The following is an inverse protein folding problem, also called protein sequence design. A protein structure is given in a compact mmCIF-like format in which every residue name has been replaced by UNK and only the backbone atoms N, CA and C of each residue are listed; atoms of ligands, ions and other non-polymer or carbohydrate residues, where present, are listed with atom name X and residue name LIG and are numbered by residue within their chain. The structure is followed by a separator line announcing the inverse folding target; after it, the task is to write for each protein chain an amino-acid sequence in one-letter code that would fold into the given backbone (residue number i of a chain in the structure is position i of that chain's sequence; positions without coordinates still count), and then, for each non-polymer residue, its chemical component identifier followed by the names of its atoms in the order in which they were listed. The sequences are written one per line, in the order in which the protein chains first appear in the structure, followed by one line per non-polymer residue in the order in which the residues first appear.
data_IF_935222168860
#
_entry.id   IF_935222168860
#
_cell.length_a   1.000
_cell.length_b   1.000
_cell.length_c   1.000
_cell.angle_alpha   90.00
_cell.angle_beta   90.00
_cell.angle_gamma   90.00
#
_symmetry.space_group_name_H-M   'P 1'
#
loop_
_entity.id
_entity.type
_entity.pdbx_description
1 polymer ?
#
# COMPACT_ATOMS: atom_id res chain seq x y z
N UNK A 1 12.38 31.76 40.64
CA UNK A 1 12.36 30.90 39.57
C UNK A 1 11.35 29.58 40.13
N UNK A 2 10.24 29.34 39.32
CA UNK A 2 9.04 28.63 40.11
C UNK A 2 9.41 26.76 39.94
N UNK A 3 9.58 26.15 40.95
CA UNK A 3 9.59 24.74 40.83
C UNK A 3 9.59 23.66 39.96
N UNK A 4 9.98 23.93 38.85
CA UNK A 4 9.94 22.40 37.84
C UNK A 4 10.26 21.41 37.82
N UNK A 5 11.04 21.08 38.65
CA UNK A 5 11.41 19.31 39.46
C UNK A 5 10.11 18.71 40.11
N UNK A 6 8.99 19.46 40.11
CA UNK A 6 7.90 19.06 40.71
C UNK A 6 6.95 18.47 39.48
N UNK A 7 7.07 18.65 38.51
CA UNK A 7 6.18 18.33 37.02
C UNK A 7 6.75 17.31 36.08
N UNK A 8 8.05 17.17 36.26
CA UNK A 8 8.64 16.11 35.54
C UNK A 8 8.03 14.48 35.80
N UNK A 9 6.88 14.10 34.77
CA UNK A 9 6.52 13.21 34.25
C UNK A 9 6.97 11.49 33.52
N UNK A 10 7.96 12.27 33.16
CA UNK A 10 9.07 11.51 32.09
C UNK A 10 10.04 10.89 32.68
N UNK A 11 10.56 9.33 32.80
CA UNK A 11 11.99 9.04 33.20
C UNK A 11 12.85 8.48 32.16
N UNK A 12 13.94 8.79 31.85
CA UNK A 12 14.69 8.57 30.43
C UNK A 12 15.70 7.78 31.03
N UNK A 13 15.81 5.96 30.99
CA UNK A 13 16.75 5.64 31.55
C UNK A 13 18.41 5.26 30.68
N UNK A 14 19.02 5.47 30.53
CA UNK A 14 20.40 5.06 30.51
C UNK A 14 20.51 3.94 30.14
N UNK A 15 20.06 3.02 29.28
CA UNK A 15 20.05 1.34 29.55
C UNK A 15 21.39 0.93 29.44
N UNK A 16 22.64 1.49 28.57
CA UNK A 16 23.78 0.98 28.75
C UNK A 16 24.90 1.10 29.71
N UNK A 17 24.45 2.66 30.56
CA UNK A 17 24.91 2.77 31.65
C UNK A 17 24.50 2.25 33.02
N UNK A 18 23.20 1.88 32.91
CA UNK A 18 22.49 0.53 33.88
C UNK A 18 22.63 -0.49 33.90
N UNK A 19 22.62 -1.07 32.40
CA UNK A 19 23.26 -2.53 32.56
C UNK A 19 24.85 -2.95 33.22
N UNK A 20 25.18 -1.61 32.55
CA UNK A 20 27.05 -2.26 33.17
C UNK A 20 27.33 -1.94 34.62
N UNK A 21 26.76 -1.83 35.28
CA UNK A 21 26.44 -1.39 36.90
C UNK A 21 26.51 -2.80 37.76
N UNK A 22 27.04 -3.75 37.34
CA UNK A 22 27.32 -5.25 37.97
C UNK A 22 28.03 -5.40 39.34
N UNK A 23 27.76 -5.84 40.27
CA UNK A 23 28.99 -5.80 41.37
C UNK A 23 30.25 -6.57 40.97
N UNK A 24 30.62 -7.03 39.69
CA UNK A 24 31.75 -7.33 39.40
C UNK A 24 32.23 -6.63 37.42
N UNK A 25 33.12 -6.02 38.36
CA UNK A 25 33.83 -5.19 37.45
C UNK A 25 33.84 -5.52 35.64
N UNK A 26 33.33 -6.53 35.29
CA UNK A 26 33.51 -7.02 34.02
C UNK A 26 32.25 -7.12 33.34
N UNK A 27 31.11 -7.47 33.72
CA UNK A 27 29.79 -7.64 33.19
C UNK A 27 28.95 -7.16 33.09
N UNK A 28 27.81 -7.34 32.01
CA UNK A 28 26.83 -6.30 31.48
C UNK A 28 25.36 -7.03 32.29
N UNK A 29 24.89 -6.94 32.85
CA UNK A 29 23.31 -7.15 33.21
C UNK A 29 21.99 -6.84 32.82
N UNK A 30 21.44 -7.46 31.88
CA UNK A 30 20.04 -7.02 31.32
C UNK A 30 19.30 -6.65 32.50
N UNK A 31 19.01 -7.52 33.66
CA UNK A 31 17.63 -7.63 34.70
C UNK A 31 17.88 -6.50 35.92
N UNK A 32 18.98 -5.73 35.80
CA UNK A 32 19.27 -4.57 36.45
C UNK A 32 18.27 -3.39 35.55
N UNK A 33 18.15 -3.60 34.39
CA UNK A 33 17.52 -2.51 33.25
C UNK A 33 16.29 -2.67 33.34
N UNK A 34 15.42 -4.26 33.81
CA UNK A 34 13.98 -4.57 33.90
C UNK A 34 13.82 -3.89 35.02
N UNK A 35 14.68 -4.05 36.32
CA UNK A 35 14.58 -3.56 37.43
C UNK A 35 14.23 -2.07 38.02
N UNK A 36 15.26 -1.66 37.02
CA UNK A 36 14.70 0.00 37.03
C UNK A 36 13.46 0.61 36.31
N UNK A 37 13.42 -0.47 35.57
CA UNK A 37 12.15 0.07 34.58
C UNK A 37 10.60 -0.39 35.30
N UNK A 38 10.58 -1.55 36.24
CA UNK A 38 9.60 -1.72 36.96
C UNK A 38 10.09 -0.53 38.23
N UNK A 39 11.00 -0.40 38.64
CA UNK A 39 10.20 0.39 39.77
C UNK A 39 10.06 1.72 39.81
N UNK A 40 10.68 2.73 38.08
CA UNK A 40 10.26 3.89 38.21
C UNK A 40 8.46 3.81 37.50
N UNK A 41 8.38 2.85 36.78
CA UNK A 41 6.89 2.60 36.80
C UNK A 41 5.91 2.51 37.67
N UNK A 42 6.72 1.66 38.72
CA UNK A 42 5.99 1.19 40.10
C UNK A 42 5.45 2.90 40.67
N UNK A 43 6.55 3.94 41.16
CA UNK A 43 5.79 5.36 41.14
C UNK A 43 5.22 5.98 40.44
N UNK A 44 4.87 5.28 39.24
CA UNK A 44 3.91 5.77 38.53
C UNK A 44 4.55 7.00 37.24
N UNK A 45 5.71 6.86 37.15
CA UNK A 45 6.55 7.79 35.99
C UNK A 45 5.78 6.99 34.64
N UNK A 46 6.02 7.81 33.61
CA UNK A 46 6.40 7.18 32.06
C UNK A 46 7.74 6.77 31.97
N UNK A 47 7.87 5.56 31.47
CA UNK A 47 9.64 5.00 31.85
C UNK A 47 9.96 4.96 30.39
N UNK A 48 11.11 5.56 29.28
CA UNK A 48 11.40 5.48 28.69
C UNK A 48 12.84 4.70 28.24
N UNK A 49 13.44 3.65 28.48
CA UNK A 49 14.44 3.15 28.28
C UNK A 49 15.08 3.40 26.67
N UNK A 50 16.41 4.04 26.67
CA UNK A 50 16.96 4.45 25.33
C UNK A 50 18.29 3.36 26.04
N UNK A 51 18.69 2.89 25.06
CA UNK A 51 19.95 2.25 24.95
C UNK A 51 20.69 1.75 23.41
N UNK A 52 22.19 1.74 23.35
CA UNK A 52 22.02 1.71 22.11
C UNK A 52 22.64 0.44 21.26
N UNK A 53 22.43 0.18 19.83
CA UNK A 53 22.10 -1.29 19.60
C UNK A 53 23.03 -1.85 19.52
N UNK A 54 24.58 -1.73 19.28
CA UNK A 54 25.66 -2.43 19.54
C UNK A 54 25.79 -2.80 21.01
N UNK A 55 25.26 -1.90 22.37
CA UNK A 55 25.35 -2.82 23.51
C UNK A 55 24.27 -4.06 23.58
N UNK A 56 23.12 -4.17 23.06
CA UNK A 56 22.05 -5.29 22.92
C UNK A 56 22.64 -6.04 22.19
N UNK A 57 23.63 -6.03 21.11
CA UNK A 57 24.47 -6.70 20.63
C UNK A 57 25.51 -7.60 20.96
N UNK A 58 26.30 -6.68 21.81
CA UNK A 58 27.62 -7.34 22.87
C UNK A 58 26.78 -7.99 23.91
N UNK A 59 25.13 -7.90 24.42
CA UNK A 59 24.95 -8.78 25.25
C UNK A 59 24.49 -9.88 24.56
N UNK A 60 23.77 -10.19 24.13
CA UNK A 60 23.10 -10.99 22.89
C UNK A 60 24.45 -11.86 22.57
N UNK A 61 25.40 -11.44 21.81
CA UNK A 61 26.76 -12.15 21.62
C UNK A 61 27.39 -13.21 22.58
N UNK A 62 27.36 -12.25 23.85
CA UNK A 62 28.59 -12.70 24.94
C UNK A 62 27.22 -14.08 26.16
N UNK A 63 26.03 -13.85 25.44
CA UNK A 63 25.03 -14.79 25.87
C UNK A 63 24.98 -13.86 27.95
N UNK A 64 24.59 -12.41 28.17
CA UNK A 64 24.62 -12.08 28.79
C UNK A 64 23.09 -12.04 30.04
N UNK A 65 22.66 -12.32 31.06
CA UNK A 65 21.76 -12.13 31.75
C UNK A 65 20.47 -11.10 30.95
N UNK A 66 19.45 -11.42 31.02
CA UNK A 66 18.29 -10.18 30.07
C UNK A 66 18.54 -10.43 29.01
N UNK A 67 19.60 -10.45 28.36
CA UNK A 67 20.11 -10.16 26.98
C UNK A 67 18.83 -10.46 26.01
N UNK A 68 18.28 -11.31 26.00
CA UNK A 68 17.14 -12.13 24.81
C UNK A 68 15.85 -11.15 24.91
N UNK A 69 15.21 -11.24 26.34
CA UNK A 69 14.22 -9.86 26.94
C UNK A 69 14.62 -8.96 26.12
N UNK A 70 15.67 -7.96 26.59
CA UNK A 70 15.95 -6.65 26.22
C UNK A 70 16.04 -6.41 24.41
N UNK A 71 16.10 -7.66 23.96
CA UNK A 71 16.13 -8.06 22.44
C UNK A 71 15.02 -8.18 21.94
N UNK A 72 14.07 -8.79 22.46
CA UNK A 72 12.76 -8.76 22.28
C UNK A 72 11.93 -7.20 22.61
N UNK A 73 12.37 -6.55 23.20
CA UNK A 73 11.52 -5.27 23.77
C UNK A 73 12.68 -4.22 22.91
N UNK A 74 13.51 -3.94 22.39
CA UNK A 74 13.82 -3.52 21.33
C UNK A 74 13.04 -3.67 20.13
N UNK A 75 12.81 -4.91 19.78
CA UNK A 75 11.73 -5.20 18.92
C UNK A 75 10.83 -4.68 18.30
N UNK A 76 9.77 -4.43 19.51
CA UNK A 76 9.07 -4.32 19.92
C UNK A 76 8.87 -2.83 19.86
N UNK A 77 9.98 -1.99 20.03
CA UNK A 77 10.20 -0.51 20.51
C UNK A 77 9.75 -0.19 21.64
N UNK A 78 10.03 -1.23 22.58
CA UNK A 78 9.28 -0.80 23.99
C UNK A 78 11.14 -0.05 24.77
N UNK A 79 12.37 -0.50 24.09
CA UNK A 79 13.73 0.30 24.13
C UNK A 79 13.47 1.03 22.82
N UNK A 80 14.09 2.20 23.27
CA UNK A 80 14.89 3.12 22.18
C UNK A 80 15.98 2.60 21.87
N UNK A 81 16.02 2.50 20.30
CA UNK A 81 17.87 1.94 19.88
C UNK A 81 18.07 3.22 19.25
N UNK A 82 19.39 3.16 19.32
CA UNK A 82 20.27 4.27 18.21
C UNK A 82 21.28 3.67 17.48
N UNK A 83 21.85 3.16 16.38
CA UNK A 83 22.91 2.90 15.81
C UNK A 83 24.33 3.70 16.61
N UNK A 84 24.67 5.15 16.84
CA UNK A 84 25.63 5.32 17.05
C UNK A 84 25.37 6.27 18.42
N UNK A 85 25.98 6.45 19.55
CA UNK A 85 25.92 7.04 20.89
C UNK A 85 24.36 7.33 21.52
N UNK A 86 23.68 6.25 21.98
CA UNK A 86 22.32 6.59 22.92
C UNK A 86 22.64 8.20 23.92
N UNK A 87 23.45 8.56 23.97
CA UNK A 87 23.78 9.63 24.95
C UNK A 87 22.62 11.00 24.73
N UNK A 88 22.96 11.60 23.03
CA UNK A 88 22.30 12.23 22.60
C UNK A 88 21.07 12.03 22.57
N UNK A 89 20.55 11.00 21.86
CA UNK A 89 19.20 10.63 21.98
C UNK A 89 18.43 10.61 22.93
N UNK A 90 19.33 10.28 24.24
CA UNK A 90 18.37 10.12 25.87
C UNK A 90 18.88 11.82 25.84
N UNK A 91 19.80 12.80 26.11
CA UNK A 91 19.11 14.06 26.63
C UNK A 91 18.14 14.69 25.31
N UNK A 92 17.78 14.57 24.25
CA UNK A 92 17.40 14.90 23.31
C UNK A 92 15.48 14.70 23.63
N UNK A 93 15.51 13.21 24.19
CA UNK A 93 14.33 13.10 24.49
C UNK A 93 14.03 13.35 26.03
N UNK A 94 14.94 13.72 26.71
CA UNK A 94 14.62 14.26 28.25
C UNK A 94 13.82 15.53 28.19
N UNK A 95 15.24 16.37 27.33
CA UNK A 95 14.82 17.47 27.12
C UNK A 95 12.96 18.07 26.58
N UNK A 96 12.96 17.07 25.01
CA UNK A 96 11.72 17.03 24.49
C UNK A 96 10.67 17.28 25.51
N UNK A 97 10.76 16.02 26.49
CA UNK A 97 9.90 15.62 27.34
C UNK A 97 9.54 16.22 28.68
N UNK A 98 10.51 17.27 29.21
CA UNK A 98 10.79 17.77 30.48
C UNK A 98 10.81 16.41 31.25
N UNK A 99 11.37 15.24 31.13
CA UNK A 99 11.79 14.12 31.53
C UNK A 99 13.39 14.29 32.93
N UNK A 100 13.29 13.20 33.71
CA UNK A 100 14.63 12.90 34.14
C UNK A 100 15.79 12.14 33.37
N UNK A 101 16.57 12.24 33.74
CA UNK A 101 17.41 11.39 33.11
C UNK A 101 18.07 10.54 34.04
N UNK A 102 18.21 8.82 33.96
CA UNK A 102 18.87 8.29 34.87
C UNK A 102 20.14 7.84 33.73
N UNK A 103 21.13 8.09 34.49
CA UNK A 103 22.49 7.51 34.15
C UNK A 103 23.59 7.77 35.04
N UNK A 104 24.66 7.32 35.07
CA UNK A 104 26.19 7.61 35.84
C UNK A 104 26.56 8.54 35.29
N UNK A 105 26.48 8.80 34.32
CA UNK A 105 27.39 9.20 32.96
C UNK A 105 27.24 10.56 33.37
N UNK A 106 28.51 11.35 33.06
CA UNK A 106 28.60 13.31 33.19
C UNK A 106 28.46 13.69 31.91
N UNK A 107 28.51 12.91 31.10
CA UNK A 107 28.82 13.53 29.64
C UNK A 107 29.95 14.21 29.27
N UNK A 108 30.63 14.13 30.25
CA UNK A 108 32.36 15.19 30.11
C UNK A 108 33.00 14.72 29.66
N UNK A 109 33.41 13.34 30.05
CA UNK A 109 34.53 11.79 29.16
C UNK A 109 34.47 11.68 27.67
N UNK A 110 35.73 12.62 27.07
CA UNK A 110 35.66 11.56 25.81
C UNK A 110 36.14 10.72 25.63
N UNK A 111 34.85 9.85 24.34
CA UNK A 111 35.46 8.27 23.85
C UNK A 111 36.65 8.35 23.04
N UNK A 112 36.84 6.86 22.62
CA UNK A 112 37.81 7.05 21.55
C UNK A 112 37.05 6.27 20.88
N UNK A 113 37.31 6.45 19.19
CA UNK A 113 36.79 5.62 18.14
C UNK A 113 37.49 4.37 17.93
N UNK A 114 37.38 3.43 16.93
CA UNK A 114 38.13 2.18 16.84
C UNK A 114 39.15 2.21 16.14
N UNK A 115 39.65 3.23 15.72
CA UNK A 115 40.80 4.14 14.88
C UNK A 115 41.69 4.46 16.10
N UNK A 116 41.63 4.20 17.23
CA UNK A 116 42.13 5.27 18.65
C UNK A 116 41.65 6.95 18.47
N UNK A 117 41.03 7.39 17.72
CA UNK A 117 40.83 8.87 17.56
C UNK A 117 39.73 9.32 18.97
N UNK A 118 40.19 10.57 19.13
CA UNK A 118 39.59 10.97 20.28
C UNK A 118 38.29 11.83 20.13
N UNK A 119 37.46 11.05 20.42
CA UNK A 119 35.80 11.42 20.51
C UNK A 119 35.67 12.58 21.27
N UNK A 120 34.97 13.85 20.82
CA UNK A 120 34.94 14.95 21.82
C UNK A 120 33.67 14.43 22.38
N UNK A 121 33.92 14.94 24.46
CA UNK A 121 32.32 14.90 25.06
C UNK A 121 31.40 15.60 24.58
N UNK A 122 30.49 15.19 24.92
CA UNK A 122 28.98 15.58 24.47
C UNK A 122 28.65 16.72 24.73
N UNK A 123 29.17 17.40 25.97
CA UNK A 123 29.55 19.08 26.22
C UNK A 123 30.62 19.79 25.46
N UNK A 124 31.52 19.13 24.59
CA UNK A 124 32.09 19.89 23.73
C UNK A 124 31.66 19.96 22.29
N UNK A 125 30.92 18.68 22.43
CA UNK A 125 30.15 18.68 20.62
C UNK A 125 28.82 19.66 20.72
N UNK A 126 28.25 20.20 21.64
CA UNK A 126 26.98 20.53 21.83
C UNK A 126 26.97 21.78 22.78
N UNK A 127 28.41 22.67 22.72
CA UNK A 127 28.00 23.89 23.77
C UNK A 127 27.02 24.91 24.16
N UNK A 128 26.43 24.85 22.60
CA UNK A 128 25.09 25.95 22.98
C UNK A 128 23.94 25.09 24.17
N UNK A 129 23.72 23.80 24.17
CA UNK A 129 23.06 23.13 25.10
C UNK A 129 23.03 23.59 26.79
N UNK A 130 21.67 23.95 27.01
CA UNK A 130 21.73 24.39 28.54
C UNK A 130 22.05 23.03 29.40
N UNK A 131 23.71 22.82 29.88
CA UNK A 131 23.71 22.19 30.76
C UNK A 131 23.75 22.32 31.90
N UNK A 132 22.93 23.27 32.28
CA UNK A 132 22.74 23.40 33.75
C UNK A 132 21.57 22.69 34.41
N UNK A 133 20.12 23.32 32.93
CA UNK A 133 18.91 22.57 33.24
C UNK A 133 19.30 20.78 32.90
N UNK A 134 20.15 20.15 32.13
CA UNK A 134 20.28 18.82 31.78
C UNK A 134 21.23 18.31 33.24
N UNK A 135 22.31 19.07 33.87
CA UNK A 135 22.67 18.55 34.97
C UNK A 135 21.64 18.31 36.16
N UNK A 136 19.98 19.33 36.25
CA UNK A 136 19.48 19.29 36.93
C UNK A 136 18.17 18.02 36.64
N UNK A 137 18.39 17.56 35.29
CA UNK A 137 17.42 16.57 35.13
C UNK A 137 18.29 15.28 35.67
N UNK A 138 19.24 14.99 36.20
CA UNK A 138 20.13 14.06 35.91
C UNK A 138 19.41 13.37 37.57
N UNK A 139 19.31 11.88 37.19
CA UNK A 139 19.41 11.22 38.55
C UNK A 139 20.55 9.74 38.36
N UNK A 140 21.48 10.06 39.68
CA UNK A 140 22.80 9.17 39.55
C UNK A 140 24.04 10.56 39.04
N UNK A 141 24.15 11.64 38.54
CA UNK A 141 24.88 12.91 38.96
C UNK A 141 24.47 13.36 39.87
N UNK A 142 25.25 14.40 40.53
CA UNK A 142 25.46 15.41 41.23
C UNK A 142 26.06 17.20 41.17
N UNK A 143 25.77 17.93 40.74
CA UNK A 143 26.53 19.43 40.51
C UNK A 143 26.62 19.89 41.59
N UNK A 144 28.12 20.25 41.91
CA UNK A 144 28.47 21.00 42.93
C UNK A 144 28.70 22.16 42.63
N UNK A 145 28.57 23.42 44.05
CA UNK A 145 28.79 24.60 43.68
C UNK A 145 30.02 25.11 42.88
N UNK A 146 31.20 24.27 42.86
CA UNK A 146 32.03 24.70 41.61
C UNK A 146 31.81 24.23 40.30
N UNK A 147 30.68 23.81 39.86
CA UNK A 147 30.24 23.39 38.50
C UNK A 147 31.02 21.94 38.19
N UNK A 148 31.85 21.61 39.22
CA UNK A 148 32.01 20.02 38.67
C UNK A 148 30.94 19.05 38.93
N UNK A 149 30.71 17.91 38.03
CA UNK A 149 29.45 17.11 37.94
C UNK A 149 30.39 15.84 38.40
N UNK A 150 29.92 15.37 39.37
CA UNK A 150 30.35 14.09 40.56
C UNK A 150 29.10 12.70 40.16
N UNK A 151 29.52 11.35 39.56
CA UNK A 151 29.03 10.33 39.25
C UNK A 151 28.53 9.60 40.73
N UNK A 152 27.81 8.38 40.47
CA UNK A 152 27.34 7.76 41.55
C UNK A 152 26.42 8.03 42.82
N UNK A 153 25.80 8.53 42.48
CA UNK A 153 25.01 9.41 43.24
C UNK A 153 23.62 8.79 43.06
N UNK A 154 22.08 8.93 44.07
CA UNK A 154 21.07 8.90 44.18
C UNK A 154 20.39 7.56 44.28
N UNK A 155 21.01 6.59 43.16
CA UNK A 155 20.34 5.37 43.21
C UNK A 155 21.60 4.28 43.21
N UNK A 156 21.53 3.21 43.26
CA UNK A 156 22.61 1.99 43.48
C UNK A 156 21.93 1.01 43.00
N UNK A 157 23.04 -0.49 42.82
CA UNK A 157 22.26 -1.41 42.31
C UNK A 157 22.58 -2.34 43.34
N UNK A 158 21.79 -3.69 43.82
CA UNK A 158 22.37 -5.09 44.83
C UNK A 158 22.17 -5.76 44.14
N UNK A 159 23.28 -6.34 43.98
CA UNK A 159 22.98 -7.85 42.81
C UNK A 159 22.31 -7.41 41.39
N UNK A 160 21.44 -7.81 41.30
CA UNK A 160 20.16 -7.17 39.71
C UNK A 160 18.74 -6.32 40.77
N UNK A 161 18.66 -5.59 41.70
CA UNK A 161 17.52 -5.22 42.44
C UNK A 161 18.20 -3.53 42.37
N UNK A 162 17.35 -2.67 41.37
CA UNK A 162 17.57 -1.36 41.07
C UNK A 162 16.98 -0.75 42.24
N UNK A 163 17.70 0.59 42.40
CA UNK A 163 16.93 1.34 43.83
C UNK A 163 17.22 2.87 43.55
N UNK A 164 16.40 3.59 43.32
CA UNK A 164 16.56 4.98 43.65
C UNK A 164 15.41 5.38 44.88
N UNK A 165 16.09 5.37 46.03
CA UNK A 165 15.57 5.73 47.38
C UNK A 165 14.77 7.35 47.61
N UNK A 166 15.19 8.44 46.86
CA UNK A 166 15.23 9.42 47.09
C UNK A 166 14.44 10.10 45.96
N UNK A 167 13.61 9.41 44.95
CA UNK A 167 12.89 9.75 44.00
C UNK A 167 12.03 9.67 44.64
N UNK A 168 11.03 10.42 44.45
CA UNK A 168 9.49 11.12 45.06
C UNK A 168 8.73 10.13 43.97
N UNK A 169 7.34 10.04 44.27
CA UNK A 169 6.10 9.60 43.57
C UNK A 169 6.30 10.10 41.93
N UNK A 170 5.70 9.75 41.38
CA UNK A 170 5.46 10.79 39.74
C UNK A 170 4.22 11.96 40.36
N UNK A 171 4.44 13.38 39.74
CA UNK A 171 3.18 14.06 39.84
C UNK A 171 2.07 13.37 39.24
N UNK A 172 0.89 13.80 39.48
CA UNK A 172 -0.69 13.50 38.59
C UNK A 172 -0.24 13.58 37.13
N UNK A 173 -1.64 12.43 37.11
CA UNK A 173 -1.03 12.59 35.32
C UNK A 173 -2.35 13.17 34.79
N UNK A 174 -1.84 13.94 33.31
CA UNK A 174 -2.92 14.87 32.70
C UNK A 174 -4.03 14.05 32.09
N UNK A 175 -4.04 13.02 32.12
CA UNK A 175 -5.21 12.38 31.71
C UNK A 175 -5.37 11.29 32.87
N UNK A 176 -6.21 11.58 33.69
CA UNK A 176 -7.00 10.42 34.69
C UNK A 176 -8.02 9.97 34.09
N UNK A 177 -8.22 8.51 34.22
CA UNK A 177 -9.38 8.17 34.21
C UNK A 177 -9.44 6.93 35.25
N UNK A 178 -10.71 6.74 35.52
CA UNK A 178 -11.32 5.70 36.36
C UNK A 178 -10.61 4.08 36.24
N UNK A 179 -10.12 3.65 35.07
CA UNK A 179 -8.88 2.77 34.85
C UNK A 179 -7.30 3.22 35.32
N UNK A 180 -7.01 4.81 35.56
CA UNK A 180 -5.72 4.46 35.70
C UNK A 180 -5.04 4.04 36.70
N UNK A 181 -5.19 3.55 38.02
CA UNK A 181 -4.61 3.05 38.73
C UNK A 181 -4.41 1.83 38.45
N UNK A 182 -5.67 0.70 38.17
CA UNK A 182 -5.50 -0.07 37.03
C UNK A 182 -4.96 -0.85 36.19
N UNK A 183 -4.61 0.83 35.21
CA UNK A 183 -3.83 0.81 33.90
C UNK A 183 -2.31 0.33 34.82
N UNK A 184 -1.81 0.84 35.93
CA UNK A 184 -0.61 1.85 36.04
C UNK A 184 -0.43 -0.34 36.92
N UNK A 185 -1.29 -0.67 37.47
CA UNK A 185 -1.25 -2.04 38.30
C UNK A 185 -1.17 -3.29 37.43
N UNK A 186 -1.28 -2.91 36.29
CA UNK A 186 -1.40 -4.54 35.34
C UNK A 186 0.06 -3.95 34.62
N UNK A 187 0.08 -2.80 34.48
CA UNK A 187 1.22 -2.75 33.72
C UNK A 187 2.43 -3.42 34.65
N UNK A 188 2.32 -3.12 36.21
CA UNK A 188 3.33 -3.35 36.72
C UNK A 188 3.40 -4.69 36.76
N UNK A 189 2.18 -5.60 37.19
CA UNK A 189 1.99 -7.31 36.77
C UNK A 189 3.08 -7.30 35.48
N UNK A 190 2.65 -7.00 34.24
CA UNK A 190 3.46 -7.31 32.98
C UNK A 190 4.89 -7.11 33.33
N UNK A 191 5.07 -6.39 33.94
CA UNK A 191 6.54 -6.17 34.13
C UNK A 191 7.11 -7.52 35.10
N UNK A 192 6.41 -7.52 36.02
CA UNK A 192 6.98 -8.72 36.98
C UNK A 192 6.69 -10.03 36.14
N UNK A 193 5.72 -10.38 35.59
CA UNK A 193 5.39 -11.40 34.15
C UNK A 193 6.81 -11.55 33.68
N UNK A 194 7.04 -10.64 32.85
CA UNK A 194 8.58 -10.05 31.75
C UNK A 194 9.68 -10.63 32.61
N UNK A 195 10.10 -10.31 33.85
CA UNK A 195 11.16 -10.91 34.90
C UNK A 195 11.34 -12.68 34.96
N UNK A 196 9.73 -12.85 35.75
CA UNK A 196 9.62 -14.12 35.82
C UNK A 196 10.31 -15.06 34.74
N UNK A 197 9.53 -14.86 33.49
CA UNK A 197 9.85 -15.31 32.17
C UNK A 197 11.54 -15.28 32.10
N UNK A 198 12.31 -14.37 32.08
CA UNK A 198 13.79 -13.81 31.92
C UNK A 198 14.29 -14.96 32.86
N UNK A 199 13.85 -14.71 34.28
CA UNK A 199 14.64 -15.91 35.36
C UNK A 199 14.36 -17.14 35.06
N UNK A 200 13.13 -18.03 34.31
CA UNK A 200 12.75 -19.47 34.10
C UNK A 200 13.75 -19.79 32.76
N UNK A 201 13.99 -18.70 31.98
CA UNK A 201 14.35 -18.83 30.67
C UNK A 201 16.18 -18.91 30.57
N UNK A 202 16.47 -18.47 32.10
CA UNK A 202 18.20 -18.74 32.46
C UNK A 202 18.09 -19.95 33.37
N UNK A 203 16.66 -20.44 34.02
CA UNK A 203 16.98 -22.06 34.50
C UNK A 203 17.63 -23.07 33.69
N UNK A 204 18.12 -24.03 34.30
CA UNK A 204 18.19 -25.18 33.91
C UNK A 204 16.77 -25.73 33.11
N UNK A 205 16.64 -26.13 31.54
CA UNK A 205 15.93 -27.16 31.15
C UNK A 205 15.31 -28.17 31.47
N UNK A 206 14.27 -28.13 32.75
CA UNK A 206 13.72 -29.23 33.23
C UNK A 206 12.41 -28.87 32.82
N UNK A 207 11.77 -30.19 33.31
CA UNK A 207 10.08 -30.76 32.83
C UNK A 207 9.28 -29.42 33.33
N UNK A 208 9.66 -29.36 34.83
CA UNK A 208 8.56 -28.20 35.82
C UNK A 208 9.31 -26.67 35.28
N UNK A 209 10.24 -26.67 34.75
CA UNK A 209 10.81 -25.20 33.89
C UNK A 209 10.13 -24.79 32.63
N UNK A 210 9.78 -25.75 32.44
CA UNK A 210 8.77 -25.86 31.16
C UNK A 210 7.16 -25.96 31.23
N UNK A 211 6.98 -26.24 32.25
CA UNK A 211 5.59 -26.46 32.76
C UNK A 211 5.21 -25.00 33.41
N UNK A 212 6.31 -24.36 33.99
CA UNK A 212 6.25 -23.20 34.74
C UNK A 212 6.34 -21.73 34.13
N UNK A 213 7.25 -22.25 32.90
CA UNK A 213 6.90 -21.06 31.72
C UNK A 213 5.97 -21.22 30.68
N UNK A 214 4.74 -22.36 30.76
CA UNK A 214 3.79 -22.59 29.90
C UNK A 214 2.52 -21.53 30.23
N UNK A 215 2.81 -22.04 31.57
CA UNK A 215 1.80 -21.43 32.99
C UNK A 215 1.70 -19.94 33.14
N UNK A 216 3.21 -19.41 32.81
CA UNK A 216 3.28 -17.80 32.94
C UNK A 216 3.34 -17.16 31.72
N UNK A 217 3.50 -17.95 30.82
CA UNK A 217 3.00 -17.00 29.32
C UNK A 217 1.50 -16.83 28.94
N UNK A 218 0.31 -18.35 29.34
CA UNK A 218 -0.54 -17.93 30.10
C UNK A 218 -0.99 -16.75 30.88
N UNK A 219 -1.14 -16.60 31.39
CA UNK A 219 -1.06 -15.32 32.33
C UNK A 219 -0.71 -14.20 31.66
N UNK A 220 0.16 -14.07 31.04
CA UNK A 220 0.88 -12.60 30.47
C UNK A 220 -0.33 -12.80 29.42
N UNK A 221 -0.38 -13.73 28.69
CA UNK A 221 -2.05 -13.92 27.64
C UNK A 221 -3.08 -12.82 28.30
N UNK A 222 -3.52 -13.54 29.31
CA UNK A 222 -4.42 -13.21 29.93
C UNK A 222 -4.82 -11.70 30.91
N UNK A 223 -3.42 -11.48 31.30
CA UNK A 223 -2.95 -9.92 31.58
C UNK A 223 -3.56 -9.18 30.33
N UNK A 224 -2.96 -9.68 29.11
CA UNK A 224 -2.90 -8.85 27.53
C UNK A 224 -4.36 -8.48 27.15
N UNK A 225 -4.77 -9.51 27.42
CA UNK A 225 -6.47 -9.51 26.80
C UNK A 225 -7.38 -8.62 27.84
N UNK A 226 -6.97 -8.84 29.02
CA UNK A 226 -7.70 -7.55 30.42
C UNK A 226 -7.28 -6.36 30.10
N UNK A 227 -5.99 -5.94 29.60
CA UNK A 227 -5.85 -4.80 29.26
C UNK A 227 -5.96 -4.27 27.97
N UNK A 228 -6.85 -5.09 26.90
CA UNK A 228 -7.23 -5.06 25.88
C UNK A 228 -8.63 -4.51 26.29
N UNK A 229 -9.43 -4.97 26.89
CA UNK A 229 -10.33 -4.73 27.50
C UNK A 229 -10.37 -3.23 28.13
N UNK A 230 -9.88 -2.56 28.18
CA UNK A 230 -9.65 -1.27 29.43
C UNK A 230 -9.86 0.03 28.11
N UNK A 231 -10.83 1.19 28.05
CA UNK A 231 -11.45 1.57 27.27
C UNK A 231 -10.01 2.82 27.22
N UNK A 232 -9.67 3.18 26.48
CA UNK A 232 -8.34 4.00 25.75
C UNK A 232 -8.80 5.46 27.01
N UNK A 233 -7.50 5.93 27.38
CA UNK A 233 -7.74 6.86 27.98
C UNK A 233 -8.32 7.92 26.97
N UNK A 234 -9.73 8.77 27.42
CA UNK A 234 -10.15 9.65 26.64
C UNK A 234 -9.55 11.23 26.39
N UNK A 235 -9.47 12.13 25.75
CA UNK A 235 -8.89 12.80 26.07
C UNK A 235 -9.55 14.32 26.46
N UNK A 236 -9.29 14.72 27.36
CA UNK A 236 -10.11 15.44 28.32
C UNK A 236 -11.21 16.51 27.43
N UNK A 237 -11.97 16.50 28.59
CA UNK A 237 -13.40 17.78 27.70
C UNK A 237 -12.76 18.85 27.60
N UNK A 238 -13.39 19.66 27.05
CA UNK A 238 -13.37 20.89 27.17
C UNK A 238 -13.08 21.71 28.16
N UNK A 239 -14.29 21.86 29.05
CA UNK A 239 -13.95 21.98 31.04
C UNK A 239 -12.75 21.90 31.15
N UNK A 240 -12.13 20.34 31.47
CA UNK A 240 -11.28 20.02 31.70
C UNK A 240 -10.09 21.05 31.60
N UNK A 241 -9.96 21.01 29.84
CA UNK A 241 -8.77 21.96 29.29
C UNK A 241 -8.53 23.21 29.64
N UNK A 242 -9.98 24.11 29.92
CA UNK A 242 -10.18 24.85 30.02
C UNK A 242 -8.91 25.55 31.88
N UNK A 243 -9.19 24.32 32.51
CA UNK A 243 -8.78 24.47 34.33
C UNK A 243 -6.65 24.53 33.81
N UNK A 244 -6.49 23.45 32.45
CA UNK A 244 -4.94 23.13 32.88
C UNK A 244 -3.95 24.84 32.56
N UNK A 245 -3.09 24.87 33.42
CA UNK A 245 -1.65 25.37 33.25
C UNK A 245 -1.15 25.26 32.24
N UNK A 246 -0.16 26.36 31.85
CA UNK A 246 0.55 25.94 30.29
C UNK A 246 1.48 24.51 30.28
N UNK A 247 2.17 24.68 31.93
CA UNK A 247 2.75 23.59 32.28
C UNK A 247 1.90 22.11 31.60
N UNK A 248 1.46 22.03 32.49
CA UNK A 248 0.20 20.38 31.84
C UNK A 248 -0.41 20.68 30.94
N UNK A 249 -0.68 21.49 29.96
CA UNK A 249 -1.11 21.79 28.70
C UNK A 249 0.23 21.24 27.48
N UNK A 250 1.47 21.50 27.89
CA UNK A 250 2.22 21.09 27.18
C UNK A 250 2.45 19.43 27.45
N UNK A 251 2.51 19.11 28.59
CA UNK A 251 2.88 18.09 28.87
C UNK A 251 1.84 16.72 28.21
N UNK A 252 0.36 17.44 27.72
CA UNK A 252 -0.88 16.70 27.26
C UNK A 252 -0.49 17.00 25.70
N UNK A 253 -0.14 18.30 25.40
CA UNK A 253 0.35 18.14 23.59
C UNK A 253 1.76 16.98 23.58
N UNK A 254 2.66 16.85 24.41
CA UNK A 254 3.38 15.91 23.98
C UNK A 254 2.65 14.31 23.91
N UNK A 255 1.93 14.07 25.20
CA UNK A 255 0.97 12.87 25.12
C UNK A 255 0.61 12.79 23.94
N UNK A 256 -0.02 13.85 23.38
CA UNK A 256 -0.77 13.73 22.10
C UNK A 256 -0.30 13.63 20.57
N UNK A 257 0.94 14.12 20.79
CA UNK A 257 1.78 13.68 19.91
C UNK A 257 2.54 12.54 19.84
N UNK A 258 2.78 11.58 20.61
CA UNK A 258 3.15 10.43 20.77
C UNK A 258 2.25 9.32 20.82
N UNK A 259 0.77 9.50 20.96
CA UNK A 259 -0.25 8.33 20.80
C UNK A 259 -0.79 8.87 19.11
N UNK A 260 -0.66 9.65 18.24
CA UNK A 260 -0.66 10.40 16.83
C UNK A 260 0.86 11.09 16.38
N UNK A 261 1.36 10.74 15.80
CA UNK A 261 2.34 11.37 15.19
C UNK A 261 2.15 11.97 14.21
N UNK A 262 0.76 12.10 13.34
CA UNK A 262 -0.14 13.03 12.67
C UNK A 262 -0.05 13.97 13.22
N UNK A 263 -0.58 14.22 14.61
CA UNK A 263 -1.47 15.57 15.31
C UNK A 263 0.18 16.69 15.58
N UNK A 264 1.17 16.51 15.66
CA UNK A 264 2.45 17.29 15.36
C UNK A 264 2.19 18.87 15.74
N UNK A 265 1.62 18.95 16.89
CA UNK A 265 0.60 20.00 17.88
C UNK A 265 2.38 20.89 18.76
N UNK A 266 2.25 21.92 18.03
CA UNK A 266 3.71 22.58 18.71
C UNK A 266 3.62 23.24 20.11
N UNK A 267 4.47 23.31 21.29
CA UNK A 267 4.16 23.47 22.52
C UNK A 267 4.56 25.09 22.87
N UNK A 268 4.85 26.14 21.79
CA UNK A 268 5.31 27.53 21.75
C UNK A 268 3.70 27.91 21.87
N UNK A 269 3.57 29.43 22.51
CA UNK A 269 2.63 29.90 22.80
C UNK A 269 2.19 30.01 24.40
N UNK A 270 0.76 31.29 24.06
CA UNK A 270 0.24 32.13 25.36
C UNK A 270 -0.82 30.32 25.90
N UNK A 271 -1.21 30.30 27.34
CA UNK A 271 -1.99 29.72 27.62
C UNK A 271 -2.96 29.33 27.03
N UNK A 272 -3.71 30.17 26.93
CA UNK A 272 -4.84 30.11 25.84
C UNK A 272 -4.80 29.59 24.43
N UNK A 273 -3.31 30.01 23.65
CA UNK A 273 -3.42 29.39 22.52
C UNK A 273 -3.16 27.56 22.30
N UNK A 274 -2.32 27.66 23.40
CA UNK A 274 -2.31 25.50 23.83
C UNK A 274 -3.98 25.21 24.29
N UNK A 275 -4.32 25.85 24.68
CA UNK A 275 -5.81 25.32 25.13
C UNK A 275 -6.33 25.18 23.63
N UNK A 276 -6.72 26.13 23.08
CA UNK A 276 -7.17 26.24 22.05
C UNK A 276 -6.85 25.03 20.69
N UNK A 277 -5.66 24.63 20.40
CA UNK A 277 -5.09 23.58 19.88
C UNK A 277 -5.41 22.19 20.54
N UNK A 278 -5.49 22.14 21.84
CA UNK A 278 -5.73 21.14 22.41
C UNK A 278 -7.29 20.82 22.22
N UNK A 279 -8.23 21.56 22.33
CA UNK A 279 -9.40 21.73 21.80
C UNK A 279 -10.08 21.30 20.80
N UNK A 280 -8.95 21.83 19.32
CA UNK A 280 -9.59 21.57 18.66
C UNK A 280 -8.74 20.45 17.37
N UNK A 281 -7.74 20.00 18.15
CA UNK A 281 -7.22 18.11 18.04
C UNK A 281 -7.87 17.54 18.75
N UNK A 282 -8.83 17.69 19.86
CA UNK A 282 -9.67 16.75 20.74
C UNK A 282 -11.03 16.67 20.06
N UNK A 283 -11.35 17.68 19.12
CA UNK A 283 -12.64 17.77 18.61
C UNK A 283 -12.97 17.18 17.23
N UNK A 284 -11.85 16.82 16.49
CA UNK A 284 -11.07 16.25 15.31
C UNK A 284 -10.89 14.72 15.57
N UNK A 285 -10.41 14.61 16.41
CA UNK A 285 -10.04 13.02 16.97
C UNK A 285 -10.95 12.36 17.21
N UNK A 286 -12.29 13.01 18.04
CA UNK A 286 -13.31 12.47 18.58
C UNK A 286 -14.46 12.00 17.66
N UNK A 287 -14.61 13.05 16.42
CA UNK A 287 -15.05 13.07 15.07
C UNK A 287 -14.74 11.64 14.65
N UNK A 288 -13.19 11.56 14.24
CA UNK A 288 -12.38 10.52 13.26
C UNK A 288 -13.04 9.26 13.93
N UNK A 289 -12.74 9.12 15.25
CA UNK A 289 -13.15 7.76 16.72
C UNK A 289 -14.45 7.64 16.21
N UNK A 290 -15.58 8.07 15.87
CA UNK A 290 -17.02 7.97 16.01
C UNK A 290 -16.94 7.22 15.02
N UNK A 291 -16.25 7.78 13.39
CA UNK A 291 -16.48 7.04 12.04
C UNK A 291 -16.10 5.97 12.48
N UNK A 292 -14.95 5.56 12.48
CA UNK A 292 -14.00 4.47 12.95
C UNK A 292 -14.86 2.95 13.58
N UNK A 293 -15.69 3.80 15.35
CA UNK A 293 -16.61 3.14 15.88
C UNK A 293 -18.21 2.83 14.63
N UNK A 294 -17.92 3.51 14.00
CA UNK A 294 -19.54 3.34 13.07
C UNK A 294 -19.05 2.43 12.29
N UNK A 295 -17.61 2.56 11.70
CA UNK A 295 -17.56 1.08 10.69
C UNK A 295 -17.06 0.26 11.33
N UNK A 296 -16.40 -0.05 12.68
CA UNK A 296 -16.33 -1.42 12.92
C UNK A 296 -17.60 -2.31 13.50
N UNK A 297 -18.80 -1.45 14.02
CA UNK A 297 -19.46 -1.89 14.10
C UNK A 297 -20.73 -2.21 13.07
N UNK A 298 -20.48 -1.74 11.98
CA UNK A 298 -21.33 -2.11 10.71
C UNK A 298 -20.54 -3.44 9.86
N UNK A 299 -18.84 -3.48 10.54
CA UNK A 299 -18.41 -4.33 10.02
C UNK A 299 -18.84 -6.18 11.01
N UNK A 300 -19.13 -5.49 12.42
CA UNK A 300 -19.56 -6.27 13.32
C UNK A 300 -21.12 -6.85 13.07
N UNK A 301 -21.32 -6.20 13.09
CA UNK A 301 -22.73 -5.92 12.34
C UNK A 301 -23.26 -7.17 10.84
N UNK A 302 -22.51 -6.75 9.93
CA UNK A 302 -22.31 -7.91 8.88
C UNK A 302 -21.78 -8.82 9.23
N UNK A 303 -20.65 -9.27 9.92
CA UNK A 303 -20.50 -10.55 10.50
C UNK A 303 -21.53 -11.30 11.46
N UNK A 304 -22.31 -10.45 12.06
CA UNK A 304 -23.35 -11.56 12.50
C UNK A 304 -24.57 -11.86 11.80
N UNK A 305 -24.73 -11.02 10.63
CA UNK A 305 -25.62 -10.87 9.69
C UNK A 305 -24.80 -12.35 8.86
N UNK A 306 -24.03 -12.35 8.20
CA UNK A 306 -23.41 -13.60 7.93
C UNK A 306 -23.06 -14.96 8.90
N UNK A 307 -23.44 -14.76 9.86
CA UNK A 307 -23.15 -15.72 10.78
C UNK A 307 -25.06 -16.18 11.19
N UNK A 308 -26.05 -15.43 11.33
CA UNK A 308 -27.21 -15.96 11.17
C UNK A 308 -27.87 -16.58 9.98
N UNK A 309 -27.14 -15.94 8.62
CA UNK A 309 -27.57 -16.32 7.37
C UNK A 309 -27.05 -18.12 7.23
N UNK A 310 -25.31 -18.36 7.58
CA UNK A 310 -25.20 -19.11 7.71
C UNK A 310 -26.00 -19.95 8.20
N UNK A 311 -26.28 -20.20 9.56
CA UNK A 311 -27.39 -20.88 10.39
C UNK A 311 -28.36 -21.33 9.93
N UNK A 312 -29.31 -19.80 9.14
CA UNK A 312 -30.33 -20.52 8.81
C UNK A 312 -30.39 -21.43 7.72
N UNK A 313 -29.18 -21.04 6.79
CA UNK A 313 -29.02 -22.02 5.37
C UNK A 313 -28.63 -23.54 6.68
N UNK A 314 -28.50 -23.70 7.56
CA UNK A 314 -27.89 -25.43 7.94
C UNK A 314 -26.86 -24.89 8.22
N UNK A 315 -25.94 -24.67 7.48
CA UNK A 315 -24.38 -24.49 7.79
C UNK A 315 -23.55 -24.20 8.41
N UNK A 316 -22.17 -24.57 8.49
CA UNK A 316 -21.05 -24.21 9.12
C UNK A 316 -20.69 -22.88 8.52
N UNK A 317 -19.95 -21.49 9.47
CA UNK A 317 -19.94 -20.48 8.47
C UNK A 317 -18.97 -20.64 7.00
N UNK A 318 -17.78 -21.36 7.40
CA UNK A 318 -16.85 -21.69 6.39
C UNK A 318 -17.30 -22.27 5.44
N UNK A 319 -18.59 -23.46 5.71
CA UNK A 319 -19.27 -24.00 3.84
C UNK A 319 -20.13 -22.92 3.52
N UNK A 320 -20.66 -21.87 3.75
CA UNK A 320 -21.33 -21.14 3.90
C UNK A 320 -20.79 -20.12 2.81
N UNK A 321 -19.45 -19.35 3.66
CA UNK A 321 -18.53 -18.58 2.43
C UNK A 321 -18.01 -19.01 1.17
N UNK A 322 -17.71 -20.93 1.31
CA UNK A 322 -17.35 -21.25 0.18
C UNK A 322 -18.89 -21.88 -1.10
N UNK A 323 -19.79 -21.83 -0.40
CA UNK A 323 -21.16 -21.87 -1.09
C UNK A 323 -21.24 -20.21 -1.91
N UNK A 324 -21.52 -18.89 -1.57
CA UNK A 324 -20.62 -18.03 -1.33
C UNK A 324 -20.06 -17.79 -2.93
N UNK A 325 -18.68 -17.97 -2.57
CA UNK A 325 -17.81 -17.96 -3.10
C UNK A 325 -18.09 -18.28 -4.73
N UNK A 326 -19.19 -19.74 -4.17
CA UNK A 326 -19.01 -20.38 -5.79
C UNK A 326 -20.20 -19.84 -6.36
N UNK A 327 -20.90 -19.46 -5.72
CA UNK A 327 -22.42 -18.83 -6.58
C UNK A 327 -21.90 -17.75 -7.28
N UNK A 328 -21.15 -16.73 -6.72
CA UNK A 328 -20.46 -15.75 -7.41
C UNK A 328 -19.38 -16.15 -8.77
N UNK A 329 -18.75 -16.88 -8.39
CA UNK A 329 -18.05 -17.24 -9.84
C UNK A 329 -18.68 -18.07 -10.99
N UNK A 330 -19.98 -18.39 -10.67
CA UNK A 330 -20.74 -18.96 -11.75
C UNK A 330 -21.33 -17.78 -12.37
N UNK A 331 -21.81 -16.72 -11.34
CA UNK A 331 -22.43 -15.53 -12.18
C UNK A 331 -21.38 -14.53 -12.62
N UNK A 332 -20.05 -14.70 -12.70
CA UNK A 332 -19.15 -14.13 -13.38
C UNK A 332 -18.71 -14.93 -14.48
N UNK A 333 -18.77 -16.23 -14.19
CA UNK A 333 -18.50 -17.16 -15.75
C UNK A 333 -19.85 -17.38 -16.64
N UNK A 334 -20.80 -16.66 -16.29
CA UNK A 334 -22.21 -16.47 -16.88
C UNK A 334 -22.14 -14.87 -18.06
N UNK A 335 -21.89 -14.08 -17.03
CA UNK A 335 -21.14 -12.86 -17.43
C UNK A 335 -20.62 -12.88 -18.81
N UNK A 336 -19.56 -13.54 -18.39
CA UNK A 336 -18.00 -13.81 -19.29
C UNK A 336 -18.51 -14.32 -20.55
N UNK A 337 -19.56 -15.74 -20.46
CA UNK A 337 -19.96 -16.36 -21.75
C UNK A 337 -20.90 -14.88 -22.51
N UNK A 338 -21.46 -14.08 -21.92
CA UNK A 338 -22.37 -13.56 -23.07
C UNK A 338 -21.67 -12.48 -23.54
N UNK A 339 -20.48 -12.00 -22.80
CA UNK A 339 -19.94 -11.08 -23.07
C UNK A 339 -19.32 -11.34 -24.55
N UNK A 340 -18.56 -12.91 -24.83
CA UNK A 340 -18.11 -13.51 -25.79
C UNK A 340 -18.56 -13.99 -26.75
N UNK A 341 -20.48 -13.96 -26.32
CA UNK A 341 -21.24 -14.58 -27.37
C UNK A 341 -21.67 -13.00 -27.91
N UNK A 342 -21.41 -12.22 -27.75
CA UNK A 342 -22.19 -11.09 -28.56
C UNK A 342 -20.69 -10.38 -29.22
N UNK A 343 -19.18 -10.37 -28.60
CA UNK A 343 -17.84 -10.18 -29.47
C UNK A 343 -18.34 -10.82 -30.91
N UNK A 344 -18.36 -12.55 -30.84
CA UNK A 344 -18.46 -12.91 -32.10
C UNK A 344 -19.50 -12.53 -32.94
N UNK A 345 -21.01 -12.53 -32.24
CA UNK A 345 -22.08 -11.63 -33.37
C UNK A 345 -21.26 -10.46 -33.95
N UNK A 346 -20.54 -9.08 -33.50
CA UNK A 346 -19.95 -8.71 -34.01
C UNK A 346 -18.87 -8.41 -34.96
N UNK A 347 -18.12 -9.82 -34.13
CA UNK A 347 -16.72 -10.02 -35.72
C UNK A 347 -17.58 -10.78 -36.71
N UNK A 348 -18.27 -11.98 -36.55
CA UNK A 348 -18.90 -12.37 -37.72
C UNK A 348 -19.50 -11.27 -38.79
N UNK A 349 -20.80 -10.35 -37.96
CA UNK A 349 -20.87 -9.61 -38.66
C UNK A 349 -20.33 -7.99 -39.89
N UNK A 350 -18.88 -7.83 -39.04
CA UNK A 350 -17.99 -7.32 -39.89
C UNK A 350 -17.82 -8.31 -41.16
N UNK A 351 -16.97 -9.20 -40.65
CA UNK A 351 -16.03 -10.49 -41.55
C UNK A 351 -17.71 -10.10 -42.65
N UNK A 352 -19.02 -10.31 -42.91
CA UNK A 352 -19.94 -10.46 -43.89
C UNK A 352 -20.22 -8.57 -44.70
N UNK A 353 -19.55 -8.10 -44.09
CA UNK A 353 -19.59 -6.70 -44.55
C UNK A 353 -18.41 -5.98 -45.48
N UNK A 354 -17.45 -7.04 -44.76
CA UNK A 354 -15.53 -6.72 -45.30
C UNK A 354 -16.11 -7.73 -46.80
N UNK A 355 -16.43 -8.54 -46.65
CA UNK A 355 -16.44 -9.81 -48.01
C UNK A 355 -17.79 -9.01 -48.67
N UNK A 356 -18.50 -8.21 -48.44
CA UNK A 356 -19.29 -7.43 -49.49
C UNK A 356 -18.82 -6.79 -50.07
N UNK A 357 -17.86 -5.97 -49.60
CA UNK A 357 -16.62 -4.68 -49.67
C UNK A 357 -16.08 -5.20 -51.12
N UNK A 358 -15.15 -6.31 -50.57
CA UNK A 358 -14.56 -6.83 -51.32
C UNK A 358 -15.01 -7.61 -52.46
N UNK A 359 -16.05 -8.00 -52.27
CA UNK A 359 -16.66 -8.39 -54.31
C UNK A 359 -16.83 -7.49 -54.71
N UNK A 360 -17.64 -6.30 -54.01
CA UNK A 360 -18.45 -4.72 -54.45
C UNK A 360 -16.89 -4.00 -55.42
N UNK A 361 -15.37 -4.38 -55.24
CA UNK A 361 -14.34 -3.55 -55.05
C UNK A 361 -13.67 -4.64 -56.62
N UNK A 362 -14.20 -6.02 -56.61
CA UNK A 362 -13.87 -6.61 -57.80
C UNK A 362 -14.39 -6.85 -58.39
N UNK A 363 -15.61 -6.39 -58.51
CA UNK A 363 -16.40 -6.37 -59.75
C UNK A 363 -16.30 -4.68 -60.67
N UNK A 364 -16.29 -3.81 -59.57
CA UNK A 364 -15.88 -2.09 -60.04
C UNK A 364 -14.38 -2.29 -60.82
N UNK A 365 -13.22 -3.53 -60.55
CA UNK A 365 -11.85 -3.19 -60.91
C UNK A 365 -12.25 -4.07 -62.47
N UNK A 366 -13.28 -4.83 -62.48
CA UNK A 366 -13.68 -5.24 -63.90
C UNK A 366 -14.18 -4.84 -64.52
N UNK A 367 -14.97 -4.28 -64.41
CA UNK A 367 -15.52 -3.07 -65.54
C UNK A 367 -14.39 -1.90 -65.65
N UNK A 368 -13.83 -1.20 -64.85
CA UNK A 368 -12.53 -0.58 -65.05
C UNK A 368 -11.79 -1.05 -66.32
N UNK A 369 -11.61 -2.26 -66.70
CA UNK A 369 -10.18 -3.03 -67.00
C UNK A 369 -11.07 -3.35 -68.13
N UNK A 370 -12.34 -3.52 -68.36
CA UNK A 370 -12.81 -4.11 -69.92
C UNK A 370 -13.43 -2.60 -70.34
N UNK A 371 -13.20 -1.37 -69.67
CA UNK A 371 -13.63 -0.35 -70.40
C UNK A 371 -12.66 0.45 -70.95
N UNK A 372 -11.03 0.09 -70.16
CA UNK A 372 -10.16 0.60 -70.91
C UNK A 372 -9.41 -0.52 -72.19
N UNK A 373 -9.70 -1.39 -72.41
CA UNK A 373 -9.42 -2.51 -73.51
C UNK A 373 -10.39 -1.74 -74.87
N UNK A 374 -11.73 -1.40 -74.13
CA UNK A 374 -12.67 -1.10 -75.17
C UNK A 374 -12.14 0.59 -75.93
N UNK A 375 -11.65 1.55 -74.68
CA UNK A 375 -11.55 2.38 -75.15
C UNK A 375 -10.22 2.95 -76.12
N UNK A 376 -9.06 2.07 -75.89
CA UNK A 376 -7.81 1.76 -77.08
C UNK A 376 -8.38 1.46 -78.17
N UNK A 377 -9.25 0.38 -78.21
CA UNK A 377 -9.27 0.13 -79.63
C UNK A 377 -10.39 0.93 -80.14
N UNK A 378 -10.22 1.71 -82.11
CA UNK A 378 -10.99 1.97 -82.17
C UNK A 378 -11.94 2.04 -83.07
N UNK A 379 -12.89 2.75 -83.48
CA UNK A 379 -14.46 2.38 -83.76
C UNK A 379 -14.49 1.88 -85.57
N UNK A 380 -13.51 1.93 -86.18
CA UNK A 380 -12.78 1.24 -87.50
C UNK A 380 -12.50 -0.13 -86.94
N UNK A 381 -11.99 -0.47 -86.19
CA UNK A 381 -11.50 -1.25 -85.73
C UNK A 381 -12.29 -2.10 -85.31
N UNK A 382 -12.97 -1.75 -84.41
CA UNK A 382 -14.12 -2.81 -83.53
C UNK A 382 -15.19 -3.16 -85.27
N UNK A 383 -15.50 -2.30 -85.95
CA UNK A 383 -16.11 -2.64 -87.34
C UNK A 383 -15.66 -4.12 -88.33
N UNK A 384 -14.25 -3.57 -88.18
CA UNK A 384 -13.62 -4.66 -88.76
C UNK A 384 -13.51 -5.89 -88.46
N UNK A 385 -13.48 -6.03 -86.80
CA UNK A 385 -13.50 -6.97 -86.53
C UNK A 385 -14.84 -7.85 -86.17
N UNK A 386 -15.80 -6.89 -86.18
CA UNK A 386 -17.40 -7.45 -85.96
C UNK A 386 -17.60 -7.90 -87.67
N UNK A 387 -17.51 -7.09 -88.41
CA UNK A 387 -17.70 -7.54 -89.65
C UNK A 387 -16.96 -8.79 -90.51
N UNK A 388 -15.50 -8.80 -89.96
CA UNK A 388 -15.04 -10.01 -90.26
C UNK A 388 -14.92 -11.45 -89.41
N UNK A 389 -15.98 -11.32 -87.92
CA UNK A 389 -16.32 -12.62 -87.52
C UNK A 389 -17.97 -12.59 -88.47
N UNK A 390 -18.74 -11.89 -88.84
CA UNK A 390 -19.44 -12.48 -89.02
C UNK A 390 -19.46 -12.90 -90.57
N UNK A 391 -18.32 -12.53 -91.92
CA UNK A 391 -17.90 -13.19 -92.51
C UNK A 391 -17.48 -14.34 -92.42
N UNK A 392 -16.51 -14.25 -91.14
CA UNK A 392 -16.08 -15.84 -91.07
C UNK A 392 -16.80 -16.83 -90.73
N UNK A 393 -18.26 -16.65 -90.11
CA UNK A 393 -18.96 -17.00 -89.47
C UNK A 393 -20.16 -17.75 -90.83
N UNK A 394 -20.28 -16.74 -92.02
CA UNK A 394 -21.82 -16.87 -92.87
C UNK A 394 -21.03 -16.94 -94.09
N UNK A 395 -19.40 -16.89 -94.44
CA UNK A 395 -19.31 -16.75 -95.47
C UNK A 395 -20.00 -16.01 -96.47
N UNK A 396 -20.36 -16.79 -97.75
CA UNK A 396 -21.05 -15.99 -99.11
C UNK A 396 -22.26 -15.80 -98.78
N UNK A 397 -23.04 -16.47 -97.72
CA UNK A 397 -24.41 -15.80 -97.19
C UNK A 397 -24.33 -13.75 -96.39
N UNK A 398 -23.19 -13.86 -96.29
CA UNK A 398 -22.71 -12.16 -96.25
C UNK A 398 -22.76 -11.79 -96.56
N UNK A 399 -23.98 -11.39 -97.13
CA UNK A 399 -24.12 -9.99 -98.22
C UNK A 399 -24.51 -8.72 -98.01
N UNK A 400 -23.86 -7.82 -97.63
CA UNK A 400 -23.78 -6.52 -97.18
C UNK A 400 -23.58 -5.56 -96.33
N UNK A 401 -23.40 -4.27 -96.50
CA UNK A 401 -23.06 -3.50 -94.92
C UNK A 401 -23.70 -3.43 -93.88
N UNK A 402 -22.69 -3.55 -92.59
CA UNK A 402 -23.46 -3.64 -91.48
C UNK A 402 -22.90 -2.52 -90.82
N UNK A 403 -23.87 -1.93 -90.50
CA UNK A 403 -23.40 -0.48 -89.46
C UNK A 403 -23.05 -1.05 -88.00
N UNK A 404 -21.75 -1.45 -87.25
CA UNK A 404 -21.57 -1.06 -86.43
C UNK A 404 -21.22 0.33 -85.68
N UNK A 405 -22.22 -0.08 -84.06
CA UNK A 405 -21.60 0.91 -83.03
C UNK A 405 -21.45 0.30 -81.97
N UNK A 406 -20.26 1.06 -80.97
CA UNK A 406 -20.18 0.39 -79.88
C UNK A 406 -20.67 1.34 -78.70
N UNK A 407 -21.21 0.89 -77.76
CA UNK A 407 -21.71 1.44 -76.50
C UNK A 407 -21.05 1.05 -75.49
N UNK A 408 -19.69 2.07 -74.78
CA UNK A 408 -18.69 1.41 -74.21
C UNK A 408 -19.37 1.41 -72.48
N UNK A 409 -20.14 2.06 -72.13
CA UNK A 409 -21.16 1.63 -70.99
C UNK A 409 -21.76 0.45 -70.31
N UNK A 410 -22.69 0.13 -71.15
CA UNK A 410 -22.83 -1.04 -71.45
C UNK A 410 -22.32 -2.86 -71.66
N UNK A 411 -21.26 -2.27 -72.61
CA UNK A 411 -20.10 -3.21 -73.13
C UNK A 411 -21.45 -4.25 -74.11
N UNK A 412 -21.93 -3.50 -74.87
CA UNK A 412 -22.84 -3.79 -76.08
C UNK A 412 -22.58 -2.98 -77.50
N UNK A 413 -22.19 -3.93 -78.40
CA UNK A 413 -22.09 -3.83 -80.27
C UNK A 413 -23.19 -4.00 -80.62
N UNK A 414 -23.81 -2.73 -80.88
CA UNK A 414 -24.98 -2.42 -81.92
C UNK A 414 -24.88 -3.03 -83.37
N UNK A 415 -25.38 -3.57 -83.96
CA UNK A 415 -25.38 -4.12 -85.53
C UNK A 415 -26.53 -3.57 -86.11
N UNK A 416 -26.57 -3.10 -87.10
CA UNK A 416 -27.41 -2.19 -88.11
C UNK A 416 -27.04 -3.34 -89.59
N UNK A 417 -28.11 -3.48 -90.19
CA UNK A 417 -27.66 -4.19 -91.39
C UNK A 417 -28.43 -3.28 -91.95
N UNK A 418 -27.95 -2.56 -93.16
CA UNK A 418 -28.43 -1.83 -94.31
C UNK A 418 -29.57 -1.63 -95.32
N UNK A 419 -29.94 -3.25 -95.17
CA UNK A 419 -31.69 -3.47 -95.55
C UNK A 419 -32.38 -3.95 -94.41
N UNK A 420 -33.44 -3.53 -94.87
CA UNK A 420 -34.50 -3.58 -93.53
C UNK A 420 -35.26 -5.11 -93.80
N UNK A 421 -34.63 -5.68 -94.97
CA UNK A 421 -34.76 -7.15 -95.05
C UNK A 421 -35.35 -7.66 -93.67
N UNK A 422 -36.10 -8.34 -93.33
CA UNK A 422 -36.41 -9.33 -92.48
C UNK A 422 -35.90 -10.41 -92.39
N UNK A 423 -35.51 -11.21 -93.54
CA UNK A 423 -35.01 -12.44 -94.20
C UNK A 423 -33.32 -12.34 -93.81
N UNK A 424 -32.47 -10.70 -93.88
CA UNK A 424 -31.20 -10.78 -93.61
C UNK A 424 -30.87 -10.50 -91.84
N UNK A 425 -32.03 -10.34 -91.15
CA UNK A 425 -32.03 -10.11 -89.71
C UNK A 425 -31.90 -11.63 -89.21
N UNK A 426 -32.54 -12.78 -89.96
CA UNK A 426 -32.31 -14.10 -89.20
C UNK A 426 -31.18 -14.91 -89.72
N UNK A 427 -30.78 -14.45 -90.53
CA UNK A 427 -29.65 -14.92 -90.72
C UNK A 427 -28.36 -14.55 -90.29
N UNK A 428 -28.11 -13.04 -89.72
CA UNK A 428 -27.71 -12.54 -88.63
C UNK A 428 -27.47 -13.19 -87.52
N UNK A 429 -28.65 -13.43 -86.89
CA UNK A 429 -29.13 -14.21 -85.89
C UNK A 429 -28.77 -15.29 -85.70
N UNK A 430 -29.33 -16.06 -87.13
CA UNK A 430 -29.25 -17.69 -87.14
C UNK A 430 -30.14 -18.24 -86.50
N UNK A 431 -30.68 -19.76 -86.64
CA UNK A 431 -31.48 -20.21 -85.97
C UNK A 431 -31.00 -20.75 -84.48
N UNK A 432 -32.51 -19.99 -83.23
CA UNK A 432 -32.30 -20.16 -82.06
C UNK A 432 -30.69 -19.59 -81.35
N UNK A 433 -30.49 -18.28 -82.32
CA UNK A 433 -29.36 -17.08 -82.25
C UNK A 433 -27.63 -18.27 -81.96
N UNK A 434 -27.35 -19.07 -82.78
CA UNK A 434 -26.71 -19.80 -83.04
C UNK A 434 -25.45 -18.92 -83.66
N UNK A 435 -25.57 -18.54 -84.66
CA UNK A 435 -24.64 -17.52 -85.32
C UNK A 435 -24.46 -16.71 -84.76
N UNK A 436 -25.51 -15.58 -83.43
CA UNK A 436 -24.90 -14.75 -83.24
C UNK A 436 -24.19 -14.86 -81.81
N UNK A 437 -23.95 -15.56 -81.13
CA UNK A 437 -23.72 -16.90 -79.53
C UNK A 437 -22.14 -16.71 -80.23
N UNK A 438 -21.85 -17.65 -82.16
CA UNK A 438 -20.26 -17.73 -82.47
C UNK A 438 -19.90 -16.16 -82.74
N UNK A 439 -20.43 -15.62 -83.28
CA UNK A 439 -20.32 -14.26 -84.10
C UNK A 439 -19.31 -13.45 -82.03
N UNK A 440 -20.62 -13.22 -80.96
CA UNK A 440 -20.10 -13.02 -79.90
C UNK A 440 -19.03 -13.67 -79.22
N UNK A 441 -18.84 -14.85 -79.41
CA UNK A 441 -17.82 -15.53 -78.75
C UNK A 441 -16.75 -15.34 -79.35
N UNK A 442 -16.21 -15.40 -80.90
CA UNK A 442 -15.30 -14.86 -81.72
C UNK A 442 -14.77 -13.42 -81.37
N UNK A 443 -15.65 -12.58 -81.38
CA UNK A 443 -15.66 -11.16 -81.13
C UNK A 443 -15.24 -10.60 -79.95
N UNK A 444 -15.70 -11.44 -78.77
CA UNK A 444 -15.20 -11.63 -77.14
C UNK A 444 -13.49 -11.29 -77.29
N UNK A 445 -13.25 -12.95 -77.59
CA UNK A 445 -11.94 -13.95 -77.93
C UNK A 445 -10.81 -12.16 -78.83
N UNK A 446 -11.70 -12.10 -79.78
CA UNK A 446 -10.74 -11.06 -80.68
C UNK A 446 -10.72 -9.77 -80.07
N UNK A 447 -11.02 -9.35 -79.15
CA UNK A 447 -11.14 -8.32 -78.82
C UNK A 447 -10.02 -8.54 -76.57
N UNK A 448 -10.00 -9.53 -76.66
CA UNK A 448 -9.13 -9.99 -75.24
C UNK A 448 -10.81 -10.08 -74.47
N UNK A 449 -12.12 -9.62 -74.72
CA UNK A 449 -12.50 -9.75 -72.81
C UNK A 449 -13.26 -11.35 -72.83
N UNK A 450 -13.82 -11.05 -71.96
CA UNK A 450 -14.21 -12.39 -71.31
C UNK A 450 -15.69 -12.50 -71.69
N UNK A 451 -16.43 -11.08 -71.47
CA UNK A 451 -17.60 -11.37 -72.83
C UNK A 451 -17.90 -10.16 -73.24
N UNK A 452 -19.00 -9.84 -74.51
CA UNK A 452 -19.42 -8.42 -74.61
C UNK A 452 -20.70 -8.90 -75.00
N UNK A 453 -21.55 -7.96 -75.07
CA UNK A 453 -23.13 -8.23 -75.68
C UNK A 453 -22.74 -8.23 -77.19
N UNK A 454 -23.85 -8.54 -78.34
CA UNK A 454 -24.08 -8.22 -79.62
C UNK A 454 -25.48 -8.02 -79.60
N UNK A 455 -25.94 -7.20 -80.36
CA UNK A 455 -27.20 -6.99 -80.36
C UNK A 455 -27.83 -5.94 -81.66
N UNK A 456 -28.20 -6.91 -82.77
CA UNK A 456 -28.78 -6.93 -83.84
C UNK A 456 -30.18 -6.46 -84.14
N UNK A 457 -30.29 -4.71 -84.37
CA UNK A 457 -30.79 -4.15 -84.58
C UNK A 457 -32.19 -4.56 -85.38
#
# INVERSE_FOLDING_TARGET
MSNNKSQRRTVVLDGSNIVSQTADDEGTDGRILLSAIEFYESLGYTVIPVMASRTIGYMKKNNHPGSQTLGIMARNKEIRTFSDGDDEGIIQIALRRNGWIVTYDTFSHGKKDKEGNKIPPERERYPEWDWDDIDERTRGTEKLSDGRVFSHKHWKVDGTDYHDPLMPKAPKEPLSSEYTEFRRDLQVATRRIVRILVFLGEAEPEELTNVMTRKVMKIRKEITEVRGMIPTAQLPEDTTVDKLLVAECKQLINLINDIDEEANLTLSGRRDDLRARIKEYTAKARVHRAQLEAEENTRLEAKREEREAAEEAGMTLTKYRRSQRNKAKAEDREKAKKAKAEDRKKAKKAKAEDRKKAKKAKAEDRKKAKRKILEEISADEISSIVISAFKEILGDDFKGDLEVSLDIENFEIKCKPSSRSYKRKRILIGKDGSTIKQVVKQISEKLGLDWIRVNIA
#
